data_IF_035062863325
#
_entry.id   IF_035062863325
#
_cell.length_a   1.000
_cell.length_b   1.000
_cell.length_c   1.000
_cell.angle_alpha   90.00
_cell.angle_beta   90.00
_cell.angle_gamma   90.00
#
_symmetry.space_group_name_H-M   'P 1'
#
loop_
_entity.id
_entity.type
_entity.pdbx_description
1 polymer ?
#
# COMPACT_ATOMS: atom_id res chain seq x y z
N UNK A 1 -3.26 -3.49 -12.05
CA UNK A 1 -2.98 -2.48 -11.46
C UNK A 1 -3.06 -0.95 -12.42
N UNK A 2 -3.45 -0.09 -12.53
CA UNK A 2 -3.56 0.84 -13.78
C UNK A 2 -2.42 1.95 -13.11
N UNK A 3 -1.54 2.87 -14.31
CA UNK A 3 -0.46 3.67 -13.26
C UNK A 3 -0.93 4.96 -12.58
N UNK A 4 -2.40 5.02 -12.76
CA UNK A 4 -3.13 6.08 -12.01
C UNK A 4 -2.79 5.98 -10.41
N UNK A 5 -3.78 4.18 -10.45
CA UNK A 5 -3.49 3.48 -9.13
C UNK A 5 -2.07 3.36 -8.76
N UNK A 6 -1.29 3.12 -9.11
CA UNK A 6 0.00 2.93 -8.55
C UNK A 6 0.72 4.06 -7.97
N UNK A 7 0.06 5.42 -8.57
CA UNK A 7 0.42 6.76 -8.24
C UNK A 7 -0.11 6.92 -6.76
N UNK A 8 -1.55 6.76 -7.39
CA UNK A 8 -1.97 7.26 -5.70
C UNK A 8 -1.96 6.41 -4.69
N UNK A 9 -1.54 5.48 -4.77
CA UNK A 9 -1.65 4.22 -3.72
C UNK A 9 0.18 4.74 -3.08
N UNK A 10 1.03 5.45 -3.93
CA UNK A 10 2.46 5.79 -3.81
C UNK A 10 1.94 7.23 -2.90
N UNK A 11 1.24 8.32 -3.17
CA UNK A 11 0.81 9.44 -2.73
C UNK A 11 0.27 9.13 -1.22
N UNK A 12 -0.94 8.16 -0.58
CA UNK A 12 -1.19 7.57 -0.09
C UNK A 12 -0.33 7.08 1.29
N UNK A 13 0.62 6.18 1.16
CA UNK A 13 1.72 5.71 1.43
C UNK A 13 2.58 7.24 2.22
N UNK A 14 3.14 7.51 1.33
CA UNK A 14 3.87 8.94 1.38
C UNK A 14 2.82 9.70 2.48
N UNK A 15 1.45 10.46 2.43
CA UNK A 15 0.79 11.08 3.12
C UNK A 15 0.63 10.63 4.50
N UNK A 16 0.46 9.27 4.77
CA UNK A 16 0.25 8.83 5.91
C UNK A 16 1.60 8.49 6.87
N UNK A 17 2.96 8.53 5.78
CA UNK A 17 4.25 8.67 6.68
C UNK A 17 4.81 10.37 7.29
N UNK A 18 3.65 10.97 6.76
CA UNK A 18 4.15 12.65 6.72
C UNK A 18 4.98 12.65 6.06
N UNK A 19 5.65 12.84 5.20
CA UNK A 19 6.34 12.84 4.15
C UNK A 19 6.03 13.50 2.69
N UNK A 20 6.90 15.21 2.93
CA UNK A 20 6.61 16.01 1.19
C UNK A 20 6.73 15.25 0.48
N UNK A 21 6.39 15.61 -0.92
CA UNK A 21 7.06 15.06 -2.10
C UNK A 21 8.53 15.14 -2.03
N UNK A 22 8.78 16.60 -2.14
CA UNK A 22 10.22 16.73 -2.19
C UNK A 22 11.57 15.57 -0.73
N UNK A 23 10.85 15.59 0.03
CA UNK A 23 11.38 15.18 1.16
C UNK A 23 11.69 12.98 0.37
N UNK A 24 10.44 12.62 0.31
CA UNK A 24 10.67 11.26 0.23
C UNK A 24 11.59 11.12 -1.05
N UNK A 25 11.51 12.03 -2.12
CA UNK A 25 12.58 12.17 -3.35
C UNK A 25 14.06 11.69 -2.93
N UNK A 26 14.34 13.14 -1.95
CA UNK A 26 15.36 13.06 -1.11
C UNK A 26 15.77 11.70 -0.64
N UNK A 27 15.14 11.25 0.23
CA UNK A 27 15.76 10.04 0.97
C UNK A 27 15.45 8.72 -0.08
N UNK A 28 15.20 8.75 -0.89
CA UNK A 28 15.07 7.24 -2.41
C UNK A 28 16.29 8.38 -3.17
N UNK A 29 16.88 8.62 -2.78
CA UNK A 29 18.00 9.39 -3.86
C UNK A 29 17.99 10.35 -4.97
N UNK A 30 16.60 10.59 -5.43
CA UNK A 30 16.39 10.95 -6.47
C UNK A 30 16.45 13.07 -6.14
N UNK A 31 16.06 13.71 -7.77
CA UNK A 31 16.53 14.60 -7.45
C UNK A 31 14.91 15.58 -6.64
N UNK A 32 15.05 16.47 -6.04
CA UNK A 32 14.20 16.72 -5.67
C UNK A 32 12.67 17.09 -5.68
N UNK A 33 12.20 16.79 -7.28
CA UNK A 33 10.79 16.69 -8.03
C UNK A 33 10.48 15.82 -8.30
N UNK A 34 11.31 14.76 -8.12
CA UNK A 34 10.95 13.46 -9.03
C UNK A 34 9.77 13.02 -8.12
N UNK A 35 9.78 12.71 -6.91
CA UNK A 35 7.81 12.35 -6.58
C UNK A 35 7.11 13.28 -7.00
N UNK A 36 7.43 14.66 -6.78
CA UNK A 36 6.07 15.76 -7.40
C UNK A 36 5.66 15.70 -8.89
N UNK A 37 6.84 15.66 -9.88
CA UNK A 37 6.55 15.39 -11.38
C UNK A 37 5.50 14.09 -11.33
N UNK A 38 6.20 12.75 -10.50
CA UNK A 38 5.21 11.53 -10.85
C UNK A 38 4.07 11.60 -10.60
N UNK A 39 3.41 12.65 -9.53
CA UNK A 39 2.20 12.53 -9.05
C UNK A 39 1.32 13.65 -9.93
N UNK A 40 2.13 14.40 -10.21
CA UNK A 40 1.77 15.96 -11.24
C UNK A 40 1.44 15.71 -12.37
N UNK A 41 2.51 14.71 -13.23
CA UNK A 41 2.73 14.43 -14.79
C UNK A 41 1.56 13.21 -15.13
N UNK A 42 1.92 12.13 -14.04
CA UNK A 42 1.19 10.69 -14.25
C UNK A 42 1.54 10.28 -15.16
N UNK A 43 2.85 10.60 -16.08
CA UNK A 43 2.99 9.72 -17.34
C UNK A 43 4.42 8.36 -17.23
N UNK A 44 4.35 8.37 -16.17
CA UNK A 44 5.83 7.14 -15.52
C UNK A 44 5.68 6.65 -14.50
N UNK A 45 5.96 5.21 -14.06
CA UNK A 45 6.15 4.59 -13.09
C UNK A 45 7.35 4.94 -12.50
N UNK A 46 7.78 4.64 -11.01
CA UNK A 46 9.07 4.29 -10.82
C UNK A 46 9.35 2.72 -11.46
N UNK A 47 10.68 2.39 -11.57
CA UNK A 47 11.19 1.26 -11.17
C UNK A 47 11.17 0.41 -10.19
N UNK A 48 11.36 -1.02 -10.27
CA UNK A 48 11.13 -1.95 -9.37
C UNK A 48 11.54 -1.78 -7.96
N UNK A 49 13.26 -1.20 -8.36
CA UNK A 49 13.71 -0.79 -7.48
C UNK A 49 13.46 0.38 -6.44
N UNK A 50 12.87 1.51 -7.76
CA UNK A 50 12.32 2.63 -6.72
C UNK A 50 11.40 2.94 -5.94
N UNK A 51 10.41 1.75 -6.37
CA UNK A 51 9.68 1.13 -5.51
C UNK A 51 9.29 0.74 -4.19
N UNK A 52 10.64 -0.16 -4.22
CA UNK A 52 11.36 -0.57 -3.07
C UNK A 52 11.63 0.12 -2.09
N UNK A 53 12.08 1.02 -2.40
CA UNK A 53 12.71 2.32 -1.78
C UNK A 53 11.77 3.25 -1.46
N UNK A 54 10.62 3.20 -1.78
CA UNK A 54 9.61 4.31 -1.66
C UNK A 54 8.89 3.23 -0.37
N UNK A 55 8.72 2.33 -0.35
CA UNK A 55 7.81 1.56 0.63
C UNK A 55 8.59 1.74 1.82
N UNK A 56 9.67 0.92 1.61
CA UNK A 56 10.57 1.31 3.20
C UNK A 56 10.86 2.16 3.52
N UNK A 57 11.11 3.85 2.74
CA UNK A 57 11.01 4.55 3.92
C UNK A 57 9.68 5.51 4.10
N UNK A 58 8.41 4.78 3.68
CA UNK A 58 6.91 5.20 4.00
C UNK A 58 6.38 3.92 4.83
N UNK A 59 7.32 2.87 4.86
CA UNK A 59 7.18 1.92 6.09
C UNK A 59 5.47 1.09 5.52
N UNK A 60 6.02 0.87 4.66
CA UNK A 60 4.78 0.20 4.03
C UNK A 60 5.18 -1.18 3.49
N UNK A 61 4.79 -2.59 3.42
CA UNK A 61 5.33 -3.68 3.31
C UNK A 61 4.76 -3.98 2.08
N UNK A 62 4.91 -4.98 0.81
CA UNK A 62 4.66 -5.06 -0.37
C UNK A 62 3.33 -5.96 -0.46
N UNK A 63 3.12 -6.52 0.51
CA UNK A 63 1.72 -6.81 0.74
C UNK A 63 0.92 -6.20 0.92
N UNK A 64 0.87 -4.99 1.91
CA UNK A 64 -0.42 -4.13 2.03
C UNK A 64 -0.29 -2.80 0.69
N UNK A 65 0.77 -2.43 0.28
CA UNK A 65 0.68 -1.64 -1.06
C UNK A 65 0.04 -2.46 -1.60
N UNK A 66 0.19 -3.70 -2.57
CA UNK A 66 -0.77 -4.17 -3.66
C UNK A 66 -1.76 -5.35 -3.21
N UNK A 67 -2.46 -4.45 -2.25
CA UNK A 67 -3.70 -5.45 -1.26
C UNK A 67 -4.63 -4.78 -1.97
N UNK A 68 -5.76 -4.92 -1.94
CA UNK A 68 -7.11 -4.42 -2.98
C UNK A 68 -7.30 -3.07 -1.81
N UNK A 69 -7.07 -2.85 -0.81
CA UNK A 69 -7.27 -1.43 -0.35
C UNK A 69 -6.34 -1.51 0.95
N UNK A 70 -5.30 -0.31 0.56
CA UNK A 70 -4.55 -0.12 1.76
C UNK A 70 -4.98 0.40 3.12
N UNK A 71 -6.17 0.66 3.17
CA UNK A 71 -6.94 1.22 4.64
C UNK A 71 -7.61 0.02 4.94
N UNK A 72 -7.52 -1.13 4.24
CA UNK A 72 -8.45 -1.82 4.97
C UNK A 72 -7.47 -3.07 5.53
N UNK A 73 -6.37 -2.89 4.57
CA UNK A 73 -4.85 -3.91 5.36
C UNK A 73 -5.10 -4.27 6.80
N UNK A 74 -4.75 -3.40 7.71
CA UNK A 74 -4.36 -4.38 9.37
C UNK A 74 -5.39 -4.85 9.32
N UNK A 75 -6.97 -3.97 9.61
CA UNK A 75 -8.00 -4.97 9.82
C UNK A 75 -8.21 -6.12 9.52
N UNK A 76 -7.96 -6.13 8.07
CA UNK A 76 -7.89 -7.51 7.00
C UNK A 76 -7.03 -8.59 7.95
N UNK A 77 -5.56 -8.08 8.05
CA UNK A 77 -4.95 -9.38 7.90
C UNK A 77 -5.46 -9.69 9.97
N UNK A 78 -6.12 -8.61 10.60
CA UNK A 78 -6.24 -8.44 12.05
C UNK A 78 -7.08 -10.15 12.58
N UNK A 79 -8.07 -9.84 11.47
CA UNK A 79 -9.42 -10.77 11.01
C UNK A 79 -8.57 -12.25 10.85
N UNK A 80 -7.94 -12.36 9.72
CA UNK A 80 -7.44 -13.45 9.33
C UNK A 80 -6.35 -14.17 10.21
N UNK A 81 -5.74 -13.23 11.44
CA UNK A 81 -5.20 -14.15 12.17
C UNK A 81 -6.48 -14.61 13.47
N UNK A 82 -7.16 -13.64 13.71
CA UNK A 82 -8.55 -14.31 14.44
C UNK A 82 -9.24 -15.68 14.15
N UNK A 83 -8.97 -15.39 12.74
CA UNK A 83 -9.81 -17.01 11.73
C UNK A 83 -8.76 -18.38 11.64
N UNK A 84 -7.41 -17.85 12.23
CA UNK A 84 -6.43 -18.89 12.24
C UNK A 84 -6.82 -19.55 13.50
N UNK A 85 -7.14 -19.29 14.60
CA UNK A 85 -7.73 -19.97 16.32
C UNK A 85 -8.69 -20.57 16.73
N UNK A 86 -9.89 -20.86 15.26
CA UNK A 86 -11.47 -20.72 15.55
C UNK A 86 -11.91 -22.23 14.91
N UNK A 87 -12.24 -22.91 15.63
CA UNK A 87 -12.92 -24.63 14.52
C UNK A 87 -13.02 -24.52 13.62
N UNK A 88 -13.36 -25.30 13.00
CA UNK A 88 -13.61 -25.23 11.26
C UNK A 88 -15.18 -25.18 11.41
N UNK A 89 -15.89 -25.59 12.10
CA UNK A 89 -17.32 -25.34 12.63
C UNK A 89 -17.39 -23.80 12.11
N UNK A 90 -17.10 -23.51 12.81
CA UNK A 90 -16.93 -21.58 13.22
C UNK A 90 -16.83 -21.29 11.88
N UNK A 91 -15.71 -21.61 10.99
CA UNK A 91 -15.23 -20.81 10.05
C UNK A 91 -16.36 -21.24 8.50
N UNK A 92 -16.98 -22.58 9.07
CA UNK A 92 -18.12 -23.04 8.07
C UNK A 92 -19.23 -21.80 8.08
N UNK A 93 -19.63 -21.37 9.19
CA UNK A 93 -20.61 -20.67 9.32
C UNK A 93 -20.37 -19.44 9.14
N UNK A 94 -19.46 -18.73 9.45
CA UNK A 94 -19.00 -17.28 9.38
C UNK A 94 -18.58 -17.12 7.67
N UNK A 95 -18.31 -18.18 6.67
CA UNK A 95 -18.48 -18.30 4.98
C UNK A 95 -20.22 -18.54 5.02
N UNK A 96 -20.94 -19.15 5.42
CA UNK A 96 -22.46 -19.04 5.35
C UNK A 96 -22.72 -17.91 5.32
N UNK A 97 -22.49 -16.75 6.17
CA UNK A 97 -23.48 -15.93 6.81
C UNK A 97 -22.86 -15.03 5.75
N UNK A 98 -21.47 -14.77 5.00
CA UNK A 98 -21.08 -13.82 4.57
C UNK A 98 -21.39 -14.06 3.19
N UNK A 99 -21.93 -15.14 2.35
CA UNK A 99 -22.51 -15.48 0.97
C UNK A 99 -23.94 -14.73 1.06
N UNK A 100 -24.58 -14.54 2.33
CA UNK A 100 -25.89 -13.90 2.08
C UNK A 100 -25.72 -12.85 1.47
#
# INVERSE_FOLDING_TARGET
>A
MELNELIDRISFIRTRADLSARKLSMEIGKTQSYINRMESARNFAPTFETLIDILDVCKSSVDEFFYYSIPAYKQDMHIIELLKGIEQEKKTAIITLLRK
#
